data_IF_910876792876
#
_entry.id   IF_910876792876
#
_cell.length_a   1.000
_cell.length_b   1.000
_cell.length_c   1.000
_cell.angle_alpha   90.00
_cell.angle_beta   90.00
_cell.angle_gamma   90.00
#
_symmetry.space_group_name_H-M   'P 1'
#
loop_
_entity.id
_entity.type
_entity.pdbx_description
1 polymer ?
#
# COMPACT_ATOMS: atom_id res chain seq x y z
N UNK A 1 -7.78 -8.41 -11.94
CA UNK A 1 -7.04 -9.45 -10.80
C UNK A 1 -6.24 -9.33 -9.81
N UNK A 2 -7.16 -9.74 -8.15
CA UNK A 2 -6.53 -9.58 -7.30
C UNK A 2 -5.24 -10.58 -6.53
N UNK A 3 -4.43 -9.70 -6.29
CA UNK A 3 -3.40 -10.37 -5.63
C UNK A 3 -3.55 -10.46 -4.31
N UNK A 4 -3.10 -11.75 -3.77
CA UNK A 4 -3.06 -11.57 -2.25
C UNK A 4 -2.23 -11.22 -1.08
N UNK A 5 -2.57 -10.81 -0.37
CA UNK A 5 -1.27 -10.31 0.73
C UNK A 5 -1.22 -11.74 1.68
N UNK A 6 -1.22 -12.48 1.56
CA UNK A 6 -1.29 -13.80 2.62
C UNK A 6 -0.12 -14.72 1.78
N UNK A 7 1.25 -15.15 2.28
CA UNK A 7 2.23 -15.77 1.62
C UNK A 7 1.57 -17.20 1.39
N UNK A 8 0.74 -17.70 2.31
CA UNK A 8 0.78 -19.32 2.21
C UNK A 8 0.06 -19.17 0.96
N UNK A 9 0.34 -20.92 0.32
CA UNK A 9 0.19 -21.10 -0.99
C UNK A 9 -0.10 -20.12 -2.13
N UNK A 10 0.62 -19.21 -1.65
CA UNK A 10 0.59 -17.69 -3.08
C UNK A 10 2.44 -18.31 -3.97
N UNK A 11 2.85 -17.80 -4.91
CA UNK A 11 3.59 -17.42 -5.73
C UNK A 11 4.31 -16.20 -5.10
N UNK A 12 5.74 -16.42 -4.68
CA UNK A 12 6.25 -14.96 -4.20
C UNK A 12 5.94 -14.11 -5.33
N UNK A 13 6.05 -13.91 -6.69
CA UNK A 13 5.99 -12.87 -7.64
C UNK A 13 4.39 -12.03 -7.16
N UNK A 14 3.52 -13.34 -7.03
CA UNK A 14 1.98 -12.86 -6.69
C UNK A 14 2.08 -11.83 -5.66
N UNK A 15 3.04 -12.57 -4.43
CA UNK A 15 2.77 -11.72 -2.98
C UNK A 15 3.94 -10.41 -3.02
N UNK A 16 4.88 -10.50 -3.85
CA UNK A 16 5.67 -9.41 -3.98
C UNK A 16 4.84 -8.00 -4.35
N UNK A 17 4.50 -8.49 -5.85
CA UNK A 17 2.79 -7.33 -6.44
C UNK A 17 2.07 -6.83 -5.46
N UNK A 18 1.55 -7.95 -4.59
CA UNK A 18 0.62 -7.49 -3.63
C UNK A 18 1.38 -6.17 -2.63
N UNK A 19 2.38 -6.36 -2.41
CA UNK A 19 3.11 -5.90 -1.13
C UNK A 19 3.70 -4.18 -1.73
N UNK A 20 3.90 -4.42 -2.87
CA UNK A 20 4.14 -3.25 -3.66
C UNK A 20 2.88 -2.22 -4.12
N UNK A 21 1.71 -2.96 -3.79
CA UNK A 21 0.47 -2.38 -4.28
C UNK A 21 0.05 -1.93 -2.78
N UNK A 22 0.01 -2.36 -1.90
CA UNK A 22 -0.25 -1.92 -0.78
C UNK A 22 0.74 -0.77 -0.04
N UNK A 23 2.34 -1.33 -0.47
CA UNK A 23 3.20 0.17 0.05
C UNK A 23 2.56 1.43 -0.63
N UNK A 24 2.36 1.19 -2.17
CA UNK A 24 1.90 2.43 -3.24
C UNK A 24 0.64 3.03 -2.31
N UNK A 25 -0.53 2.27 -2.13
CA UNK A 25 -1.63 2.98 -1.34
C UNK A 25 -1.34 3.28 0.19
N UNK A 26 -0.54 3.13 0.72
CA UNK A 26 -0.31 3.60 2.00
C UNK A 26 0.77 4.65 1.62
N UNK A 27 1.34 5.00 0.41
CA UNK A 27 1.82 6.04 0.37
C UNK A 27 0.99 7.50 0.21
N UNK A 28 -0.15 7.18 -0.74
CA UNK A 28 -0.76 7.58 -1.24
C UNK A 28 -1.93 8.50 -0.16
N UNK A 29 -2.25 7.54 0.69
CA UNK A 29 -3.01 8.11 2.06
C UNK A 29 -2.10 8.51 2.49
N UNK A 30 -1.30 8.34 3.11
CA UNK A 30 0.40 9.28 4.14
C UNK A 30 0.34 10.76 3.28
N UNK A 31 0.12 10.92 1.73
CA UNK A 31 0.33 12.00 1.26
C UNK A 31 -0.93 12.60 1.69
N UNK A 32 -2.13 12.22 1.32
CA UNK A 32 -3.43 12.94 1.61
C UNK A 32 -3.74 13.35 2.96
N UNK A 33 -3.10 12.84 4.01
CA UNK A 33 -3.10 12.75 5.52
C UNK A 33 -1.94 14.48 5.40
N UNK A 34 -0.81 13.83 5.10
CA UNK A 34 -0.12 15.53 4.84
C UNK A 34 -0.77 16.33 4.40
N UNK A 35 -1.28 16.44 3.33
CA UNK A 35 -1.84 17.21 3.03
C UNK A 35 -3.11 17.98 3.65
N UNK A 36 -3.82 17.11 4.27
CA UNK A 36 -5.22 17.06 5.27
C UNK A 36 -4.45 17.92 6.68
N UNK A 37 -3.55 17.97 6.60
CA UNK A 37 -2.67 18.33 7.77
C UNK A 37 -2.43 19.87 8.24
N UNK A 38 -3.25 20.48 8.78
CA UNK A 38 -3.44 21.84 8.94
C UNK A 38 -1.75 22.32 8.84
N UNK A 39 -1.26 22.93 8.25
CA UNK A 39 0.24 23.97 8.67
C UNK A 39 -0.21 24.62 9.43
N UNK A 40 0.48 24.46 10.87
CA UNK A 40 0.07 25.73 11.90
C UNK A 40 0.07 26.68 11.40
N UNK A 41 -1.02 26.79 12.68
CA UNK A 41 -1.21 28.67 13.27
C UNK A 41 -0.49 28.67 13.95
#
# INVERSE_FOLDING_TARGET
>A
MEYSAKMLLNKEERWTKAMKLLLTNLRAVMVQIAVLRPSGM
#
